data_IF_166853479229
#
_entry.id   IF_166853479229
#
_cell.length_a   1.000
_cell.length_b   1.000
_cell.length_c   1.000
_cell.angle_alpha   90.00
_cell.angle_beta   90.00
_cell.angle_gamma   90.00
#
_symmetry.space_group_name_H-M   'P 1'
#
loop_
_entity.id
_entity.type
_entity.pdbx_description
1 polymer ?
#
# COMPACT_ATOMS: atom_id res chain seq x y z
N UNK A 1 -27.88 -3.99 26.90
CA UNK A 1 -28.76 -4.09 25.68
C UNK A 1 -28.00 -4.92 24.64
N UNK A 2 -27.82 -6.35 24.44
CA UNK A 2 -27.53 -7.09 23.34
C UNK A 2 -27.53 -6.34 21.84
N UNK A 3 -27.37 -5.78 20.92
CA UNK A 3 -27.77 -5.64 19.79
C UNK A 3 -26.44 -6.65 19.15
N UNK A 4 -26.56 -7.84 18.76
CA UNK A 4 -26.16 -9.04 18.26
C UNK A 4 -26.26 -8.36 16.44
N UNK A 5 -25.54 -7.82 15.62
CA UNK A 5 -25.74 -7.83 14.58
C UNK A 5 -24.46 -8.88 14.00
N UNK A 6 -25.34 -10.11 13.58
CA UNK A 6 -24.61 -10.99 12.72
C UNK A 6 -24.04 -10.27 11.10
N UNK A 7 -22.75 -9.57 11.70
CA UNK A 7 -21.80 -9.36 10.23
C UNK A 7 -21.82 -10.80 9.62
N UNK A 8 -22.28 -10.47 8.10
CA UNK A 8 -22.20 -11.43 6.76
C UNK A 8 -20.82 -10.87 6.58
N UNK A 9 -19.81 -11.46 7.16
CA UNK A 9 -18.56 -11.58 6.00
C UNK A 9 -18.96 -11.60 4.84
N UNK A 10 -19.00 -10.55 3.99
CA UNK A 10 -18.52 -10.16 2.76
C UNK A 10 -17.63 -10.71 1.79
N UNK A 11 -17.11 -11.74 2.19
CA UNK A 11 -16.06 -12.16 1.15
C UNK A 11 -15.76 -11.28 0.21
N UNK A 12 -14.30 -10.58 -0.09
CA UNK A 12 -14.22 -9.68 -1.28
C UNK A 12 -14.20 -10.91 -2.29
N UNK A 13 -14.85 -11.50 -2.43
CA UNK A 13 -14.67 -12.80 -3.72
C UNK A 13 -14.04 -11.63 -5.21
N UNK A 14 -13.37 -11.29 -4.86
CA UNK A 14 -12.67 -11.32 -7.01
C UNK A 14 -13.52 -12.77 -7.47
N UNK A 15 -14.10 -12.20 -8.27
CA UNK A 15 -15.34 -13.68 -8.29
C UNK A 15 -14.60 -14.06 -9.46
N UNK A 16 -13.85 -15.65 -9.30
CA UNK A 16 -13.60 -16.57 -9.87
C UNK A 16 -14.75 -17.33 -10.19
N UNK A 17 -15.15 -16.64 -11.39
CA UNK A 17 -15.94 -17.66 -12.15
C UNK A 17 -15.93 -18.78 -12.89
N UNK A 18 -15.39 -19.33 -12.28
CA UNK A 18 -15.15 -20.60 -13.44
C UNK A 18 -16.84 -21.49 -13.85
N UNK A 19 -16.45 -21.10 -14.89
CA UNK A 19 -17.64 -21.83 -15.38
C UNK A 19 -17.37 -23.11 -16.24
N UNK A 20 -16.81 -24.26 -15.62
CA UNK A 20 -17.10 -25.53 -16.17
C UNK A 20 -18.09 -25.95 -16.96
N UNK A 21 -17.65 -25.51 -17.99
CA UNK A 21 -18.77 -26.72 -19.03
C UNK A 21 -18.61 -27.87 -19.53
N UNK A 22 -19.19 -28.82 -18.98
CA UNK A 22 -19.08 -30.33 -19.25
C UNK A 22 -19.86 -30.80 -20.36
N UNK A 23 -19.46 -30.07 -21.52
CA UNK A 23 -20.42 -30.35 -23.01
C UNK A 23 -20.28 -31.88 -23.56
N UNK A 24 -21.41 -32.82 -22.86
CA UNK A 24 -21.28 -34.07 -23.40
C UNK A 24 -21.75 -33.85 -24.95
N UNK A 25 -20.91 -33.96 -25.86
CA UNK A 25 -22.01 -34.19 -27.35
C UNK A 25 -21.28 -33.05 -28.29
N UNK A 26 -20.78 -34.01 -28.92
CA UNK A 26 -20.23 -33.64 -30.51
C UNK A 26 -20.59 -32.14 -30.92
N UNK A 27 -19.82 -31.47 -31.96
CA UNK A 27 -20.13 -30.32 -32.92
C UNK A 27 -19.69 -28.96 -32.36
N UNK A 28 -19.05 -28.38 -31.61
CA UNK A 28 -18.62 -27.42 -31.44
C UNK A 28 -16.61 -27.25 -31.27
N UNK A 29 -16.07 -27.70 -32.12
CA UNK A 29 -14.26 -27.22 -31.80
C UNK A 29 -14.41 -25.82 -32.34
N UNK A 30 -14.30 -25.01 -30.80
CA UNK A 30 -13.76 -23.47 -31.20
C UNK A 30 -12.58 -23.40 -32.18
N UNK A 31 -13.04 -23.02 -33.31
CA UNK A 31 -11.44 -22.40 -34.44
C UNK A 31 -10.51 -22.09 -33.81
N UNK A 32 -9.41 -23.06 -33.08
CA UNK A 32 -8.14 -22.91 -32.66
C UNK A 32 -7.02 -22.79 -33.83
N UNK A 33 -7.48 -21.54 -33.77
CA UNK A 33 -6.23 -21.16 -34.81
C UNK A 33 -4.96 -21.66 -34.53
N UNK A 34 -4.29 -21.77 -35.08
CA UNK A 34 -3.27 -22.76 -34.57
C UNK A 34 -1.94 -22.18 -35.19
N UNK A 35 -1.96 -20.59 -34.17
CA UNK A 35 -0.99 -19.30 -34.62
C UNK A 35 -0.11 -20.13 -33.34
N UNK A 36 1.02 -20.39 -33.10
CA UNK A 36 2.13 -21.24 -32.27
C UNK A 36 1.05 -20.45 -30.88
N UNK A 37 0.73 -21.17 -29.84
CA UNK A 37 0.02 -20.95 -28.46
C UNK A 37 1.55 -21.13 -27.73
N UNK A 38 1.55 -19.73 -27.00
CA UNK A 38 3.18 -19.90 -26.02
C UNK A 38 2.44 -20.98 -24.99
N UNK A 39 3.56 -21.55 -24.89
CA UNK A 39 3.56 -23.00 -23.73
C UNK A 39 4.31 -22.37 -22.55
N UNK A 40 3.66 -22.51 -21.29
CA UNK A 40 3.95 -21.95 -20.19
C UNK A 40 3.51 -22.94 -18.90
N UNK A 41 4.77 -23.94 -18.32
CA UNK A 41 4.70 -24.71 -17.26
C UNK A 41 5.19 -24.07 -16.26
N UNK A 42 5.98 -22.91 -15.90
CA UNK A 42 6.11 -22.41 -14.54
C UNK A 42 5.94 -21.12 -14.16
N UNK A 43 5.38 -21.13 -12.82
CA UNK A 43 4.62 -19.39 -12.20
C UNK A 43 5.90 -18.28 -12.81
N UNK A 44 7.25 -18.87 -12.94
CA UNK A 44 8.16 -17.76 -13.34
C UNK A 44 7.97 -17.27 -14.91
N UNK A 45 7.55 -17.59 -15.90
CA UNK A 45 7.21 -17.75 -16.99
C UNK A 45 6.11 -17.22 -17.18
N UNK A 46 5.06 -17.70 -16.59
CA UNK A 46 3.40 -17.02 -16.70
C UNK A 46 3.81 -15.51 -16.54
N UNK A 47 4.58 -14.92 -15.02
CA UNK A 47 4.80 -14.05 -14.83
C UNK A 47 5.42 -13.21 -15.61
N UNK A 48 6.42 -13.64 -16.51
CA UNK A 48 7.03 -12.97 -17.58
C UNK A 48 6.55 -12.31 -18.77
N UNK A 49 5.47 -13.52 -19.04
CA UNK A 49 4.63 -13.35 -19.96
C UNK A 49 3.59 -12.56 -19.68
N UNK A 50 2.96 -12.51 -18.25
CA UNK A 50 2.06 -11.35 -18.31
C UNK A 50 2.51 -10.17 -18.20
N UNK A 51 4.06 -9.55 -17.83
CA UNK A 51 4.33 -8.34 -18.09
C UNK A 51 4.94 -8.05 -19.28
N UNK A 52 5.21 -9.07 -19.79
CA UNK A 52 5.68 -8.55 -21.32
C UNK A 52 4.12 -8.26 -22.09
N UNK A 53 2.92 -8.68 -21.66
CA UNK A 53 1.79 -8.41 -22.43
C UNK A 53 1.24 -7.06 -22.25
N UNK A 54 1.39 -6.90 -20.79
CA UNK A 54 1.12 -5.61 -20.24
C UNK A 54 1.56 -4.61 -20.67
N UNK A 55 2.90 -4.78 -20.40
CA UNK A 55 4.14 -3.46 -20.77
C UNK A 55 3.56 -3.25 -22.39
N UNK A 56 3.22 -3.75 -23.10
CA UNK A 56 2.89 -3.98 -24.35
C UNK A 56 1.28 -3.69 -25.07
N UNK A 57 0.67 -3.62 -23.54
CA UNK A 57 -0.70 -2.75 -23.84
C UNK A 57 -2.15 -4.21 -23.62
N UNK A 58 -1.30 -5.04 -23.81
CA UNK A 58 -2.57 -6.16 -23.92
C UNK A 58 -3.13 -6.73 -23.23
N UNK A 59 -4.60 -6.88 -23.04
CA UNK A 59 -5.51 -6.81 -21.96
C UNK A 59 -6.01 -8.49 -22.07
N UNK A 60 -5.35 -9.28 -23.18
CA UNK A 60 -5.94 -10.15 -23.43
C UNK A 60 -4.84 -11.26 -23.03
N UNK A 61 -4.09 -12.60 -22.61
CA UNK A 61 -2.87 -13.62 -22.55
C UNK A 61 -3.51 -14.59 -23.17
N UNK A 62 -3.10 -15.67 -23.66
CA UNK A 62 -3.58 -16.88 -24.06
C UNK A 62 -2.54 -17.82 -24.08
N UNK A 63 -2.57 -18.93 -23.44
CA UNK A 63 -1.38 -19.88 -23.07
C UNK A 63 -1.96 -21.12 -23.19
N UNK A 64 -0.99 -22.11 -22.94
CA UNK A 64 -1.20 -23.84 -22.97
C UNK A 64 -0.33 -24.17 -21.34
N UNK A 65 -1.10 -25.03 -20.81
CA UNK A 65 0.22 -25.11 -20.00
C UNK A 65 -0.64 -27.20 -19.59
N UNK A 66 0.74 -27.98 -19.10
CA UNK A 66 0.65 -28.86 -18.34
C UNK A 66 0.96 -28.84 -16.90
N UNK A 67 1.64 -28.04 -16.82
CA UNK A 67 1.99 -28.26 -14.74
C UNK A 67 1.61 -27.13 -14.28
N UNK A 68 0.77 -25.74 -14.51
CA UNK A 68 0.01 -25.21 -13.99
C UNK A 68 -1.05 -25.82 -13.52
N UNK A 69 -1.48 -25.43 -12.17
CA UNK A 69 -2.62 -25.52 -11.72
C UNK A 69 -4.16 -24.86 -10.90
N UNK A 70 -4.75 -25.23 -10.74
CA UNK A 70 -5.66 -23.66 -9.82
C UNK A 70 -5.29 -23.35 -8.70
N UNK A 71 -4.58 -23.72 -8.04
CA UNK A 71 -3.96 -23.19 -6.78
C UNK A 71 -2.80 -22.27 -7.58
N UNK A 72 -1.89 -22.76 -8.41
CA UNK A 72 -0.81 -21.76 -9.21
C UNK A 72 -1.99 -20.55 -9.70
N UNK A 73 -2.77 -20.44 -10.16
CA UNK A 73 -3.54 -18.89 -10.42
C UNK A 73 -4.53 -18.76 -9.40
N UNK A 74 -4.21 -19.65 -8.49
CA UNK A 74 -5.20 -18.29 -7.35
C UNK A 74 -4.14 -17.79 -6.77
N UNK A 75 -3.41 -18.24 -6.27
CA UNK A 75 -2.10 -17.54 -5.91
C UNK A 75 -1.15 -16.32 -6.79
N UNK A 76 -1.81 -15.85 -8.03
CA UNK A 76 -0.97 -15.02 -8.88
C UNK A 76 -1.51 -13.40 -7.89
N UNK A 77 -2.63 -13.87 -7.40
CA UNK A 77 -2.67 -12.35 -7.00
C UNK A 77 -2.06 -11.75 -5.87
N UNK A 78 -1.44 -12.97 -4.82
CA UNK A 78 -0.54 -13.00 -3.89
C UNK A 78 1.08 -12.67 -4.40
N UNK A 79 1.26 -12.95 -5.78
CA UNK A 79 2.57 -13.07 -6.16
C UNK A 79 2.91 -12.36 -7.66
N UNK A 80 1.71 -10.91 -7.87
CA UNK A 80 1.89 -10.26 -8.74
C UNK A 80 2.60 -8.80 -8.29
N UNK A 81 3.37 -9.26 -7.46
CA UNK A 81 4.17 -7.59 -7.29
C UNK A 81 4.67 -6.63 -8.21
N UNK A 82 4.73 -7.16 -9.56
CA UNK A 82 4.76 -6.28 -10.84
C UNK A 82 3.38 -5.96 -11.42
N UNK A 83 2.62 -6.52 -10.97
CA UNK A 83 0.86 -6.00 -11.15
C UNK A 83 -0.08 -4.75 -9.85
N UNK A 84 0.26 -4.55 -8.80
CA UNK A 84 -0.23 -3.49 -8.65
C UNK A 84 0.08 -2.09 -8.99
N UNK A 85 -1.07 -1.73 -9.37
CA UNK A 85 -0.96 -0.22 -9.82
C UNK A 85 -1.14 -0.56 -11.47
N UNK A 86 -0.94 -1.78 -12.31
CA UNK A 86 -1.02 -1.93 -13.48
C UNK A 86 -2.39 -2.89 -14.02
N UNK A 87 -2.96 -3.70 -13.32
CA UNK A 87 -4.05 -4.66 -13.61
C UNK A 87 -4.97 -3.92 -12.54
N UNK A 88 -6.18 -3.46 -12.84
CA UNK A 88 -7.24 -3.32 -12.03
C UNK A 88 -8.12 -4.59 -11.37
N UNK A 89 -8.21 -5.41 -12.61
CA UNK A 89 -9.30 -6.57 -12.49
C UNK A 89 -8.13 -7.64 -13.27
N UNK A 90 -8.67 -9.29 -12.87
CA UNK A 90 -8.47 -10.09 -14.04
C UNK A 90 -9.59 -11.17 -14.58
N UNK A 91 -10.08 -11.79 -15.19
CA UNK A 91 -10.76 -12.84 -15.33
C UNK A 91 -9.78 -14.49 -15.65
N UNK A 92 -9.46 -15.12 -15.28
CA UNK A 92 -9.18 -16.40 -16.08
C UNK A 92 -9.87 -17.63 -16.15
N UNK A 93 -10.05 -17.76 -17.77
CA UNK A 93 -11.12 -18.62 -17.83
C UNK A 93 -9.59 -20.09 -19.09
N UNK A 94 -10.53 -21.20 -18.15
CA UNK A 94 -9.77 -22.42 -18.36
C UNK A 94 -10.49 -24.06 -18.64
N UNK A 95 -10.04 -24.27 -20.04
CA UNK A 95 -10.27 -25.44 -20.61
C UNK A 95 -9.52 -26.34 -20.53
N UNK A 96 -9.37 -27.75 -19.84
CA UNK A 96 -8.73 -29.24 -20.33
C UNK A 96 -9.10 -30.07 -20.85
N UNK A 97 -8.39 -29.74 -21.84
CA UNK A 97 -8.54 -31.13 -23.26
C UNK A 97 -7.08 -31.78 -22.70
N UNK A 98 -7.63 -33.19 -22.84
CA UNK A 98 -6.28 -34.64 -22.65
C UNK A 98 -5.51 -33.72 -21.40
N UNK A 99 -4.07 -34.10 -21.48
CA UNK A 99 -3.34 -33.29 -20.69
C UNK A 99 -2.65 -32.13 -20.11
N UNK A 100 -3.48 -31.23 -21.41
CA UNK A 100 -3.53 -29.71 -21.54
C UNK A 100 -4.45 -28.73 -21.29
N UNK A 101 -4.32 -27.65 -19.91
CA UNK A 101 -4.93 -26.84 -20.16
C UNK A 101 -5.41 -25.61 -20.92
N UNK A 102 -6.10 -25.21 -21.74
CA UNK A 102 -5.69 -23.97 -22.31
C UNK A 102 -6.32 -22.69 -21.79
N UNK A 103 -5.57 -21.86 -21.35
CA UNK A 103 -6.28 -20.80 -20.38
C UNK A 103 -6.13 -19.56 -21.23
N UNK A 104 -7.16 -18.73 -20.93
CA UNK A 104 -6.94 -16.96 -21.45
C UNK A 104 -7.66 -16.10 -20.09
N UNK A 105 -6.30 -15.31 -20.07
CA UNK A 105 -6.35 -14.39 -19.02
C UNK A 105 -6.98 -13.08 -19.98
N UNK A 106 -7.85 -12.55 -19.01
CA UNK A 106 -8.13 -11.03 -19.40
C UNK A 106 -8.08 -9.98 -18.23
N UNK A 107 -7.31 -9.06 -18.06
CA UNK A 107 -6.88 -8.11 -17.49
C UNK A 107 -7.65 -6.41 -18.01
N UNK A 108 -8.06 -5.93 -16.86
CA UNK A 108 -8.29 -4.53 -16.89
C UNK A 108 -7.02 -3.74 -16.34
N UNK A 109 -7.11 -2.63 -17.91
CA UNK A 109 -6.09 -2.04 -17.66
C UNK A 109 -5.94 -0.84 -16.20
N UNK A 110 -5.59 -0.57 -15.22
CA UNK A 110 -5.76 0.65 -14.01
C UNK A 110 -5.45 1.68 -14.92
N UNK A 111 -6.16 2.82 -14.37
CA UNK A 111 -5.66 4.03 -14.75
C UNK A 111 -4.23 4.51 -14.12
N UNK A 112 -3.45 3.91 -13.47
CA UNK A 112 -1.95 4.22 -12.75
C UNK A 112 -1.13 3.71 -13.87
N UNK A 113 -1.51 2.83 -14.67
CA UNK A 113 -0.66 2.68 -16.31
C UNK A 113 -0.40 3.58 -17.32
N UNK A 114 -2.08 4.56 -17.76
CA UNK A 114 -1.78 5.21 -18.42
C UNK A 114 -1.33 6.63 -17.74
N UNK A 115 -1.18 6.85 -16.77
CA UNK A 115 -0.15 7.79 -15.98
C UNK A 115 0.90 7.72 -16.50
N UNK A 116 1.55 6.52 -16.04
CA UNK A 116 3.32 6.41 -15.72
C UNK A 116 3.62 6.43 -17.66
N UNK A 117 2.67 6.32 -18.32
CA UNK A 117 3.08 6.10 -19.75
C UNK A 117 2.86 7.14 -20.39
N UNK A 118 2.26 8.52 -19.93
CA UNK A 118 2.05 9.30 -20.16
C UNK A 118 3.43 10.29 -19.46
N UNK A 119 3.85 9.91 -18.15
CA UNK A 119 5.25 10.44 -17.52
C UNK A 119 6.59 9.63 -18.38
N UNK A 120 6.59 8.56 -18.47
CA UNK A 120 7.75 8.23 -18.62
C UNK A 120 8.03 7.94 -20.54
N UNK A 121 7.25 7.38 -21.22
CA UNK A 121 6.99 7.24 -22.86
C UNK A 121 6.09 8.47 -23.80
N UNK A 122 5.80 9.67 -22.72
CA UNK A 122 5.47 10.55 -23.67
C UNK A 122 3.72 10.25 -24.38
N UNK A 123 3.55 9.02 -23.74
CA UNK A 123 2.44 8.82 -24.68
C UNK A 123 1.08 9.43 -24.20
N UNK A 124 -0.26 9.84 -25.12
CA UNK A 124 -1.21 10.47 -24.57
C UNK A 124 -2.34 9.55 -24.25
N UNK A 125 -2.73 10.47 -22.78
CA UNK A 125 -4.10 9.42 -22.19
C UNK A 125 -4.96 9.08 -23.40
N UNK A 126 -5.46 7.98 -23.41
CA UNK A 126 -6.84 8.10 -24.32
C UNK A 126 -8.29 9.12 -23.65
N UNK A 127 -8.69 9.45 -24.61
CA UNK A 127 -9.91 10.67 -24.54
C UNK A 127 -11.27 9.39 -23.77
N UNK A 128 -11.16 8.47 -24.00
CA UNK A 128 -12.15 8.02 -22.59
C UNK A 128 -11.94 7.29 -21.04
N UNK A 129 -10.55 7.84 -21.05
CA UNK A 129 -9.84 7.73 -19.72
C UNK A 129 -9.85 9.09 -19.09
N UNK A 130 -10.70 9.21 -18.59
CA UNK A 130 -11.13 10.37 -17.84
C UNK A 130 -10.54 10.24 -16.38
N UNK A 131 -10.98 9.35 -15.85
CA UNK A 131 -10.01 9.54 -14.26
C UNK A 131 -8.80 9.46 -14.68
N UNK A 132 -7.53 8.60 -15.94
CA UNK A 132 -6.40 8.49 -15.53
C UNK A 132 -5.98 9.97 -16.12
N UNK A 133 -6.50 10.82 -16.98
CA UNK A 133 -6.21 12.36 -17.16
C UNK A 133 -6.21 13.43 -16.17
N UNK A 134 -7.09 12.77 -14.97
CA UNK A 134 -7.67 13.78 -14.01
C UNK A 134 -6.52 13.14 -12.55
N UNK A 135 -5.68 12.02 -12.86
CA UNK A 135 -4.85 11.41 -11.80
C UNK A 135 -3.34 12.24 -12.35
N UNK A 136 -3.41 11.67 -14.04
CA UNK A 136 -1.83 12.52 -14.39
C UNK A 136 -1.65 13.57 -13.52
N UNK A 137 -3.08 14.88 -13.98
CA UNK A 137 -2.83 16.35 -13.37
C UNK A 137 -2.79 16.25 -12.31
N UNK A 138 -3.24 15.75 -11.60
CA UNK A 138 -2.92 15.27 -9.59
C UNK A 138 -1.47 15.10 -9.57
N UNK A 139 -1.19 14.23 -10.28
CA UNK A 139 0.36 13.57 -9.70
C UNK A 139 1.32 14.73 -10.36
N UNK A 140 0.83 15.05 -11.34
CA UNK A 140 1.77 16.48 -12.21
C UNK A 140 2.03 17.56 -11.42
N UNK A 141 0.87 18.20 -10.69
CA UNK A 141 1.07 19.53 -9.62
C UNK A 141 1.55 18.85 -8.59
N UNK A 142 1.43 17.59 -8.28
CA UNK A 142 2.66 17.11 -6.69
C UNK A 142 4.35 16.94 -7.17
N UNK A 143 4.56 16.47 -8.18
CA UNK A 143 5.91 16.19 -8.79
C UNK A 143 6.29 18.04 -9.00
N UNK A 144 5.67 18.51 -10.01
CA UNK A 144 6.30 19.92 -10.18
C UNK A 144 6.88 20.70 -8.50
N UNK A 145 5.94 20.36 -7.46
CA UNK A 145 6.25 21.05 -6.30
C UNK A 145 7.79 19.82 -5.69
N UNK A 146 7.75 18.88 -5.80
CA UNK A 146 8.57 17.73 -5.74
C UNK A 146 10.00 18.35 -6.34
N UNK A 147 10.11 18.64 -7.62
CA UNK A 147 11.40 18.77 -8.32
C UNK A 147 11.87 20.08 -8.14
N UNK A 148 11.66 20.75 -7.27
CA UNK A 148 11.61 22.16 -7.38
C UNK A 148 13.34 22.32 -6.55
N UNK A 149 13.52 21.11 -6.05
CA UNK A 149 15.03 21.03 -5.71
C UNK A 149 15.75 19.75 -5.88
N UNK A 150 16.72 19.22 -5.56
CA UNK A 150 17.23 18.11 -5.72
C UNK A 150 17.03 17.15 -3.92
N UNK A 151 16.94 16.35 -4.10
CA UNK A 151 16.52 15.65 -3.20
C UNK A 151 17.07 14.20 -3.15
N UNK A 152 16.97 13.68 -1.97
CA UNK A 152 17.51 11.94 -1.33
C UNK A 152 15.81 11.21 -1.44
N UNK A 153 16.20 10.15 -1.97
CA UNK A 153 15.29 9.28 -2.12
C UNK A 153 14.09 9.55 -0.91
N UNK A 154 14.60 9.22 0.59
CA UNK A 154 14.12 9.69 1.99
C UNK A 154 13.23 10.79 1.60
N UNK A 155 13.86 11.87 1.52
CA UNK A 155 12.77 13.50 1.37
C UNK A 155 11.76 13.29 0.53
N UNK A 156 12.05 12.81 -0.93
CA UNK A 156 10.99 12.24 -1.95
C UNK A 156 9.77 11.57 -0.89
N UNK A 157 10.12 10.19 -0.70
CA UNK A 157 9.29 9.55 -0.17
C UNK A 157 8.49 10.56 1.69
N UNK A 158 8.89 11.51 2.58
CA UNK A 158 8.71 11.62 3.26
C UNK A 158 7.87 12.97 2.74
N UNK A 159 8.17 13.39 1.79
CA UNK A 159 7.31 14.21 1.21
C UNK A 159 6.09 13.87 0.59
N UNK A 160 6.13 12.42 -0.18
CA UNK A 160 4.80 11.96 -0.51
C UNK A 160 4.10 11.44 0.46
N UNK A 161 4.73 10.69 1.52
CA UNK A 161 3.87 10.52 2.81
C UNK A 161 3.31 11.56 3.66
N UNK A 162 3.78 12.47 3.69
CA UNK A 162 3.13 13.82 4.60
C UNK A 162 2.55 14.14 2.90
N UNK A 163 2.44 14.45 2.07
CA UNK A 163 1.28 14.89 1.33
C UNK A 163 0.16 14.26 1.19
N UNK A 164 0.12 12.49 0.90
CA UNK A 164 -0.86 11.81 1.10
C UNK A 164 -1.66 11.88 3.03
N UNK A 165 -1.07 11.68 3.45
CA UNK A 165 -1.78 11.83 5.24
C UNK A 165 -2.30 13.08 5.55
N UNK A 166 -1.70 14.20 4.84
CA UNK A 166 -2.08 15.46 5.09
C UNK A 166 -3.20 16.32 3.99
N UNK A 167 -3.63 14.86 2.86
CA UNK A 167 -4.91 15.41 2.01
C UNK A 167 -5.56 14.32 1.89
N UNK A 168 -5.74 13.20 2.49
CA UNK A 168 -6.75 11.73 2.00
C UNK A 168 -7.35 11.89 3.61
N UNK A 169 -8.86 11.95 3.68
CA UNK A 169 -9.46 11.09 4.52
C UNK A 169 -9.44 9.61 4.49
N UNK A 170 -9.47 8.76 5.32
CA UNK A 170 -10.25 7.62 5.55
C UNK A 170 -11.40 7.43 5.09
N UNK A 171 -11.66 5.81 4.13
CA UNK A 171 -13.02 6.04 4.35
C UNK A 171 -13.39 6.00 2.32
N UNK A 172 -14.72 5.59 2.28
CA UNK A 172 -15.32 5.46 0.87
C UNK A 172 -15.81 7.17 0.56
N UNK A 173 -15.42 7.66 -0.87
CA UNK A 173 -16.25 8.52 -1.69
C UNK A 173 -17.73 8.65 -1.31
N UNK A 174 -18.13 9.75 -1.49
CA UNK A 174 -19.83 9.89 -1.22
C UNK A 174 -20.66 9.20 0.06
N UNK A 175 -19.33 8.52 0.80
CA UNK A 175 -19.75 7.57 2.05
C UNK A 175 -20.07 6.18 2.40
N UNK A 176 -20.63 5.69 0.67
CA UNK A 176 -20.67 4.06 0.35
C UNK A 176 -19.66 3.38 0.29
N UNK A 177 -19.45 2.31 0.88
CA UNK A 177 -19.11 1.06 0.79
C UNK A 177 -18.87 0.54 -0.20
N UNK A 178 -18.44 1.00 -1.45
CA UNK A 178 -18.77 -0.14 -3.24
C UNK A 178 -17.19 -1.16 -3.01
N UNK A 179 -17.48 -2.10 -3.33
CA UNK A 179 -16.39 -3.09 -3.74
C UNK A 179 -16.15 -2.49 -4.77
N UNK A 180 -14.78 -2.76 -5.32
CA UNK A 180 -14.02 -1.99 -5.91
C UNK A 180 -14.06 -0.91 -6.70
N UNK A 181 -14.67 -0.01 -5.94
CA UNK A 181 -14.97 1.62 -6.21
C UNK A 181 -13.34 2.41 -6.37
N UNK A 182 -13.89 3.28 -6.56
CA UNK A 182 -12.55 4.51 -6.94
C UNK A 182 -11.63 4.47 -5.49
N UNK A 183 -12.23 4.58 -4.02
CA UNK A 183 -11.56 4.56 -2.23
C UNK A 183 -10.23 3.35 -2.50
N UNK A 184 -10.51 2.21 -3.49
CA UNK A 184 -9.67 1.68 -3.49
C UNK A 184 -8.35 1.42 -4.10
N UNK A 185 -8.41 2.84 -4.97
CA UNK A 185 -7.28 3.26 -6.24
C UNK A 185 -6.19 4.29 -5.38
N UNK A 186 -5.69 4.54 -6.25
CA UNK A 186 -4.62 5.49 -6.17
C UNK A 186 -5.43 7.17 -6.62
N UNK A 187 -6.76 6.48 -7.67
CA UNK A 187 -7.74 8.12 -8.00
C UNK A 187 -8.08 8.13 -6.95
N UNK A 188 -8.24 7.67 -6.13
CA UNK A 188 -9.34 7.50 -4.55
C UNK A 188 -9.01 8.66 -3.78
N UNK A 189 -6.78 8.38 -3.50
CA UNK A 189 -6.32 9.11 -3.11
C UNK A 189 -6.40 10.57 -3.38
N UNK A 190 -5.21 10.41 -4.58
CA UNK A 190 -5.15 11.73 -5.18
C UNK A 190 -6.05 12.44 -5.63
N UNK A 191 -6.70 12.01 -6.61
CA UNK A 191 -7.90 13.20 -6.92
C UNK A 191 -8.96 13.21 -5.97
N UNK A 192 -10.06 12.28 -5.62
CA UNK A 192 -11.02 12.33 -4.54
C UNK A 192 -10.81 13.00 -3.20
N UNK A 193 -9.27 12.42 -2.53
CA UNK A 193 -8.81 12.56 -1.28
C UNK A 193 -9.52 12.12 0.02
N UNK A 194 -10.18 10.81 -0.93
CA UNK A 194 -10.81 9.82 0.06
C UNK A 194 -10.45 8.40 -0.30
N UNK A 195 -10.31 7.55 0.43
CA UNK A 195 -9.69 6.14 0.41
C UNK A 195 -9.17 5.24 1.28
N UNK A 196 -9.21 3.84 1.19
CA UNK A 196 -8.98 3.24 2.55
C UNK A 196 -7.28 2.61 1.79
N UNK A 197 -7.15 1.90 2.72
CA UNK A 197 -5.88 1.36 2.87
C UNK A 197 -5.08 0.92 1.44
N UNK A 198 -5.67 0.46 0.68
CA UNK A 198 -5.29 0.00 -0.85
C UNK A 198 -4.89 1.03 -1.37
N UNK A 199 -5.71 2.42 -1.56
CA UNK A 199 -5.55 3.14 -2.09
C UNK A 199 -4.35 4.41 -1.58
N UNK A 200 -4.68 4.41 -0.03
CA UNK A 200 -3.17 4.63 0.60
C UNK A 200 -2.41 4.26 -0.20
N UNK A 201 -1.66 3.17 -0.20
CA UNK A 201 -0.71 2.62 -0.39
C UNK A 201 -0.64 2.36 -2.28
N UNK A 202 -1.86 2.26 -3.10
CA UNK A 202 -1.41 2.79 -4.79
C UNK A 202 -1.35 4.14 -4.71
N UNK A 203 -1.20 4.87 -3.69
CA UNK A 203 -1.35 6.11 -4.36
C UNK A 203 0.17 6.34 -3.71
N UNK A 204 0.83 6.29 -2.94
CA UNK A 204 2.26 5.82 -2.18
C UNK A 204 3.19 5.37 -3.53
N UNK A 205 2.49 4.59 -4.03
CA UNK A 205 3.26 3.65 -5.03
C UNK A 205 3.68 4.00 -6.16
N UNK A 206 2.66 5.04 -6.82
CA UNK A 206 2.49 5.81 -7.86
C UNK A 206 3.64 7.21 -7.88
N UNK A 207 3.11 8.06 -6.79
CA UNK A 207 4.01 8.98 -6.43
C UNK A 207 5.52 8.21 -6.46
N UNK A 208 5.70 7.63 -5.52
CA UNK A 208 6.97 6.76 -5.96
C UNK A 208 7.87 6.48 -6.85
N UNK A 209 7.19 5.87 -7.58
CA UNK A 209 7.74 5.23 -9.49
C UNK A 209 7.64 6.50 -9.98
N UNK A 210 6.70 7.67 -10.19
CA UNK A 210 6.83 8.64 -10.95
C UNK A 210 8.29 9.35 -10.50
N UNK A 211 8.53 9.58 -9.39
CA UNK A 211 9.60 10.40 -8.47
C UNK A 211 10.99 9.41 -8.57
N UNK A 212 11.05 8.57 -8.72
CA UNK A 212 11.88 7.19 -9.34
C UNK A 212 12.76 7.00 -7.55
N UNK A 213 11.60 6.78 -6.47
CA UNK A 213 11.51 6.01 -5.57
C UNK A 213 11.38 4.48 -5.50
N UNK A 214 12.12 3.31 -5.81
CA UNK A 214 11.84 2.11 -4.92
C UNK A 214 10.60 1.70 -4.44
N UNK A 215 9.60 1.79 -4.74
CA UNK A 215 8.13 1.49 -3.80
C UNK A 215 7.43 0.12 -4.12
N UNK A 216 7.11 -1.22 -3.31
CA UNK A 216 6.42 -2.08 -3.30
C UNK A 216 5.08 -1.68 -2.65
N UNK A 217 4.18 -2.62 -2.80
CA UNK A 217 3.18 -2.36 -2.38
C UNK A 217 3.12 -4.43 -1.49
N UNK A 218 2.39 -4.19 -0.68
CA UNK A 218 2.01 -5.75 0.38
C UNK A 218 0.90 -5.62 0.78
N UNK A 219 0.19 -7.03 0.28
CA UNK A 219 -0.76 -7.09 1.01
C UNK A 219 -0.48 -8.29 2.21
N UNK A 220 -1.54 -8.04 3.32
CA UNK A 220 -1.56 -8.91 4.43
C UNK A 220 -3.05 -8.52 4.91
N UNK A 221 -2.91 -8.56 6.23
CA UNK A 221 -3.81 -8.19 7.54
C UNK A 221 -3.15 -7.43 8.89
N UNK A 222 -3.58 -6.36 9.28
CA UNK A 222 -3.12 -5.22 10.22
C UNK A 222 -4.96 -5.88 11.55
N UNK A 223 -4.46 -6.00 12.75
CA UNK A 223 -5.29 -6.09 13.95
C UNK A 223 -6.29 -7.83 13.13
N UNK A 224 -5.89 -8.47 12.09
CA UNK A 224 -6.50 -9.31 11.97
C UNK A 224 -7.58 -8.93 10.56
N UNK A 225 -7.89 -7.96 10.00
CA UNK A 225 -8.47 -7.46 8.99
C UNK A 225 -7.74 -6.85 7.81
N UNK A 226 -8.26 -7.60 6.64
CA UNK A 226 -7.13 -7.30 5.08
C UNK A 226 -6.95 -5.84 5.21
N UNK A 227 -5.51 -5.83 5.08
CA UNK A 227 -4.94 -4.35 4.88
C UNK A 227 -3.58 -4.31 4.05
N UNK A 228 -3.51 -3.44 3.12
CA UNK A 228 -2.19 -3.50 2.17
C UNK A 228 -1.42 -1.68 2.93
N UNK A 229 -0.14 -1.98 2.34
CA UNK A 229 1.05 -0.93 2.69
C UNK A 229 2.27 -0.97 1.77
N UNK A 230 3.13 -0.34 2.38
CA UNK A 230 3.94 -0.08 1.21
C UNK A 230 5.88 -0.97 2.18
N UNK A 231 6.32 -0.97 1.01
CA UNK A 231 7.26 -1.41 1.09
C UNK A 231 8.49 -0.45 0.43
N UNK A 232 9.23 0.25 1.01
CA UNK A 232 10.35 1.26 0.15
C UNK A 232 11.80 0.84 0.11
N UNK A 233 12.71 0.84 -0.36
CA UNK A 233 13.57 0.61 -0.54
C UNK A 233 14.42 2.02 -0.77
N UNK A 234 15.08 2.28 0.65
CA UNK A 234 15.95 3.36 0.45
C UNK A 234 17.62 2.94 0.83
N UNK A 235 18.31 3.39 0.21
CA UNK A 235 19.42 2.92 0.14
C UNK A 235 19.82 1.56 -0.59
N UNK A 236 20.30 0.78 0.39
CA UNK A 236 20.81 -0.68 0.24
C UNK A 236 19.32 -1.19 1.13
N UNK A 237 18.94 -1.04 1.92
CA UNK A 237 17.27 -1.39 2.49
C UNK A 237 16.42 -1.50 2.36
N UNK A 238 15.45 -2.10 2.95
CA UNK A 238 13.74 -2.28 2.42
C UNK A 238 13.41 -1.26 3.92
N UNK A 239 12.12 -0.93 4.09
CA UNK A 239 11.69 -0.33 5.23
C UNK A 239 10.25 -0.51 4.81
N UNK A 240 9.28 -1.22 5.74
CA UNK A 240 7.62 -0.69 5.45
C UNK A 240 7.21 0.79 6.18
N UNK A 241 5.91 1.04 5.21
CA UNK A 241 5.46 2.07 5.14
C UNK A 241 4.17 1.69 5.21
N UNK A 242 3.11 2.54 6.48
CA UNK A 242 1.81 2.55 7.04
C UNK A 242 1.19 3.42 6.96
N UNK A 243 1.08 4.18 5.53
CA UNK A 243 0.24 5.45 5.48
C UNK A 243 -1.10 5.56 6.01
N UNK A 244 -1.81 4.29 5.91
CA UNK A 244 -3.19 4.33 6.39
C UNK A 244 -3.52 4.12 7.98
N UNK A 245 -2.50 3.99 8.38
CA UNK A 245 -1.99 3.74 10.47
C UNK A 245 -1.21 4.94 10.95
N UNK A 246 -0.54 5.62 9.89
CA UNK A 246 0.08 7.08 10.13
C UNK A 246 -0.80 8.31 9.74
N UNK A 247 -2.33 7.87 9.59
CA UNK A 247 -3.59 9.12 9.24
C UNK A 247 -3.76 8.73 10.40
N UNK A 248 -4.08 9.77 11.06
CA UNK A 248 -4.92 10.27 12.63
C UNK A 248 -6.15 10.21 12.62
N UNK A 249 -7.30 9.36 13.45
CA UNK A 249 -8.42 9.49 13.14
C UNK A 249 -8.61 10.05 14.45
N UNK A 250 -9.80 10.89 14.30
CA UNK A 250 -10.16 11.49 13.62
C UNK A 250 -9.33 12.54 12.60
N UNK A 251 -9.72 12.69 11.44
CA UNK A 251 -8.85 13.48 10.34
C UNK A 251 -8.02 14.76 10.87
N UNK A 252 -6.90 15.16 10.86
CA UNK A 252 -6.34 16.70 10.83
C UNK A 252 -5.00 16.68 10.29
N UNK A 253 -5.54 17.36 8.90
CA UNK A 253 -4.78 17.97 8.15
C UNK A 253 -2.97 18.64 8.71
N UNK A 254 -3.17 19.02 9.87
CA UNK A 254 -2.28 19.55 10.50
C UNK A 254 -1.51 19.03 11.46
N UNK A 255 -2.33 17.57 11.44
CA UNK A 255 -0.97 16.22 12.33
C UNK A 255 -0.99 15.28 11.38
N UNK A 256 0.83 15.63 11.20
CA UNK A 256 0.89 13.96 10.66
C UNK A 256 1.97 13.22 11.95
N UNK A 257 1.13 11.53 11.46
CA UNK A 257 1.98 11.27 12.57
C UNK A 257 3.36 9.97 11.67
N UNK A 258 4.00 9.63 12.55
CA UNK A 258 5.22 8.70 11.96
C UNK A 258 5.57 7.25 12.52
N UNK A 259 4.42 6.64 13.22
CA UNK A 259 4.59 5.66 13.95
C UNK A 259 4.77 4.08 12.81
N UNK A 260 4.59 4.48 11.80
CA UNK A 260 4.69 3.05 10.87
C UNK A 260 5.75 3.30 9.95
N UNK A 261 6.04 4.89 10.05
CA UNK A 261 7.09 5.40 8.44
C UNK A 261 8.43 4.73 9.14
N UNK A 262 9.16 3.99 7.77
CA UNK A 262 10.55 3.67 7.53
C UNK A 262 10.72 2.56 9.25
N UNK A 263 9.90 1.67 9.11
CA UNK A 263 9.82 0.72 10.25
C UNK A 263 10.25 -0.71 9.82
N UNK A 264 11.03 -1.61 10.74
CA UNK A 264 11.71 -3.37 10.62
C UNK A 264 10.84 -4.09 10.03
N UNK A 265 10.53 -5.15 9.94
CA UNK A 265 10.13 -6.67 9.76
C UNK A 265 9.67 -6.75 11.48
N UNK A 266 10.53 -6.24 12.93
CA UNK A 266 9.70 -6.58 13.70
C UNK A 266 8.66 -5.58 14.51
N UNK A 267 8.81 -4.47 13.91
CA UNK A 267 7.93 -3.68 14.32
C UNK A 267 7.21 -3.82 14.12
N UNK A 268 6.74 -4.12 12.27
CA UNK A 268 5.25 -4.55 11.67
C UNK A 268 5.07 -5.42 12.01
N UNK A 269 5.85 -6.75 12.51
CA UNK A 269 5.00 -7.91 12.99
C UNK A 269 4.10 -7.91 14.69
N UNK A 270 4.34 -6.48 14.90
CA UNK A 270 3.34 -6.64 16.18
C UNK A 270 2.30 -6.41 16.23
N UNK A 271 1.69 -6.16 14.80
CA UNK A 271 0.35 -6.24 14.83
C UNK A 271 -0.18 -6.45 13.15
N UNK A 272 0.67 -6.35 12.27
CA UNK A 272 0.94 -6.87 11.02
C UNK A 272 1.12 -8.19 10.35
N UNK A 273 0.73 -8.62 9.75
CA UNK A 273 0.79 -10.07 9.38
C UNK A 273 0.88 -10.48 7.58
N UNK A 274 2.16 -10.55 6.81
CA UNK A 274 1.91 -11.07 5.76
C UNK A 274 2.39 -12.50 4.79
N UNK A 275 2.82 -12.74 4.10
CA UNK A 275 3.47 -13.95 3.22
C UNK A 275 5.19 -13.70 3.18
N UNK A 276 5.87 -13.38 4.32
CA UNK A 276 7.18 -12.99 3.74
C UNK A 276 7.99 -13.69 2.64
N UNK A 277 7.61 -14.96 2.61
CA UNK A 277 8.56 -15.22 1.34
C UNK A 277 8.16 -14.69 -0.27
N UNK A 278 6.79 -13.83 -0.32
CA UNK A 278 7.20 -13.15 -1.45
C UNK A 278 7.35 -12.27 -1.27
N UNK A 279 8.14 -10.78 -0.25
CA UNK A 279 8.79 -9.92 -0.24
C UNK A 279 10.52 -9.67 0.37
N UNK A 280 11.13 -8.90 0.11
CA UNK A 280 12.29 -8.32 0.80
C UNK A 280 12.35 -8.54 2.18
N UNK A 281 13.03 -8.26 2.81
CA UNK A 281 12.99 -8.58 4.18
C UNK A 281 13.54 -7.08 4.39
N UNK A 282 12.90 -6.36 5.11
CA UNK A 282 13.05 -5.06 6.10
C UNK A 282 13.73 -5.08 7.27
N UNK A 283 14.92 -4.72 7.22
CA UNK A 283 15.88 -5.02 8.39
C UNK A 283 16.76 -3.35 8.72
N UNK A 284 16.32 -2.28 7.57
CA UNK A 284 16.61 -1.30 7.43
C UNK A 284 15.80 -0.42 8.86
N UNK A 285 16.66 0.41 9.65
CA UNK A 285 16.17 1.19 10.66
C UNK A 285 16.99 2.89 10.52
N UNK A 286 18.08 2.79 9.73
CA UNK A 286 18.64 4.23 9.69
C UNK A 286 17.27 5.07 9.29
N UNK A 287 16.63 5.00 8.66
CA UNK A 287 15.71 5.73 7.62
C UNK A 287 14.35 5.71 8.81
N UNK A 288 14.26 5.36 9.73
CA UNK A 288 12.95 5.92 10.88
C UNK A 288 12.88 6.99 11.13
N UNK A 289 11.71 7.75 11.29
CA UNK A 289 11.75 9.29 11.49
C UNK A 289 12.21 9.04 12.51
N UNK A 290 11.35 8.74 13.88
CA UNK A 290 12.18 9.35 15.45
C UNK A 290 13.28 8.98 15.87
N UNK A 291 14.13 7.75 14.68
CA UNK A 291 15.59 7.27 14.73
C UNK A 291 16.32 8.59 14.14
N UNK A 292 15.98 9.09 13.20
CA UNK A 292 16.45 10.09 12.46
C UNK A 292 16.21 11.35 12.70
N UNK A 293 15.71 11.41 13.74
CA UNK A 293 15.24 13.09 14.67
C UNK A 293 15.70 12.62 15.72
N UNK A 294 16.40 12.11 16.57
CA UNK A 294 16.52 11.39 17.85
C UNK A 294 15.35 11.63 18.68
N UNK A 295 14.37 10.81 18.47
CA UNK A 295 13.24 11.11 19.16
C UNK A 295 12.50 9.49 19.44
N UNK A 296 13.50 9.02 19.43
CA UNK A 296 13.33 7.28 19.79
C UNK A 296 14.03 7.67 21.10
N UNK A 297 13.37 6.50 22.00
CA UNK A 297 13.59 6.88 23.42
C UNK A 297 14.03 5.21 23.68
N UNK A 298 14.80 4.72 24.49
CA UNK A 298 14.73 2.89 24.89
C UNK A 298 14.27 2.95 26.41
N UNK A 299 14.35 3.85 26.92
CA UNK A 299 13.87 3.97 28.16
C UNK A 299 13.06 5.21 28.89
N UNK A 300 12.10 5.16 29.70
CA UNK A 300 11.52 6.26 30.36
C UNK A 300 12.61 7.63 30.20
N UNK A 301 13.75 7.43 31.20
CA UNK A 301 15.05 8.37 31.40
C UNK A 301 15.67 8.76 29.90
N UNK A 302 15.70 8.44 28.84
CA UNK A 302 16.33 9.11 27.96
C UNK A 302 14.90 9.78 27.39
N UNK A 303 13.58 9.14 27.33
CA UNK A 303 12.53 10.01 26.83
C UNK A 303 12.29 11.78 28.04
N UNK A 304 12.49 11.19 29.78
CA UNK A 304 12.70 12.37 29.79
C UNK A 304 13.52 13.57 29.42
N UNK A 305 14.70 13.26 29.59
CA UNK A 305 16.18 13.92 29.06
C UNK A 305 15.91 15.07 27.23
N UNK A 306 15.36 13.74 26.89
CA UNK A 306 15.57 14.72 25.10
C UNK A 306 13.93 15.44 25.23
N UNK A 307 12.62 14.97 26.53
CA UNK A 307 11.86 15.81 25.93
C UNK A 307 12.13 17.19 27.03
N UNK A 308 12.76 17.23 28.42
CA UNK A 308 12.93 18.62 28.69
C UNK A 308 14.13 19.49 27.77
N UNK A 309 15.52 18.62 27.44
CA UNK A 309 16.23 19.34 25.95
C UNK A 309 15.51 19.57 25.14
N UNK A 310 14.64 19.36 24.56
CA UNK A 310 13.30 20.11 23.71
C UNK A 310 12.66 21.57 24.11
N UNK A 311 11.99 21.13 25.57
CA UNK A 311 11.50 22.27 25.88
C UNK A 311 11.92 23.39 26.28
N UNK A 312 13.54 22.84 27.07
CA UNK A 312 14.06 24.50 27.34
C UNK A 312 15.35 25.48 25.67
N UNK A 313 14.57 24.43 24.72
CA UNK A 313 15.16 25.11 24.18
C UNK A 313 13.98 25.79 23.06
N UNK A 314 12.90 25.13 23.29
CA UNK A 314 11.76 25.76 21.99
C UNK A 314 10.23 25.59 23.09
N UNK A 315 9.40 26.14 22.37
CA UNK A 315 7.87 26.01 23.16
C UNK A 315 6.88 25.53 22.05
N UNK A 316 7.32 24.20 21.54
CA UNK A 316 6.20 23.47 20.47
C UNK A 316 4.90 23.23 21.20
N UNK A 317 4.15 23.35 19.79
CA UNK A 317 2.90 23.41 20.91
C UNK A 317 2.51 21.34 20.68
N UNK A 318 3.53 20.61 20.26
CA UNK A 318 3.25 19.31 20.08
C UNK A 318 4.88 18.73 19.80
N UNK A 319 5.04 17.58 20.89
CA UNK A 319 6.56 16.80 20.68
C UNK A 319 5.65 15.37 20.43
N UNK A 320 6.45 14.63 19.16
CA UNK A 320 5.92 13.51 18.86
C UNK A 320 7.32 12.14 19.39
N UNK A 321 7.30 11.31 20.23
CA UNK A 321 8.16 10.32 20.51
C UNK A 321 7.97 9.09 20.64
N UNK A 322 8.83 8.40 19.56
CA UNK A 322 8.72 7.13 20.05
C UNK A 322 9.25 6.13 21.19
N UNK A 323 8.88 5.42 21.98
CA UNK A 323 9.24 5.05 23.32
C UNK A 323 9.41 3.43 22.86
N UNK A 324 9.99 2.46 23.50
CA UNK A 324 10.40 1.28 23.86
C UNK A 324 9.75 1.11 24.70
N UNK A 325 8.96 -0.54 24.67
CA UNK A 325 8.52 -1.67 25.62
C UNK A 325 7.63 -0.12 26.66
N UNK A 326 6.58 0.32 26.07
CA UNK A 326 5.69 1.65 26.93
C UNK A 326 5.12 0.86 27.72
N UNK A 327 4.68 1.21 29.01
CA UNK A 327 4.17 1.15 30.12
C UNK A 327 3.44 2.02 30.84
N UNK A 328 1.81 2.24 31.06
CA UNK A 328 1.15 3.13 30.82
C UNK A 328 1.52 3.45 33.03
N UNK A 329 2.16 2.61 33.64
CA UNK A 329 2.10 3.38 35.08
C UNK A 329 3.52 4.41 34.71
N UNK A 330 4.62 3.56 34.53
CA UNK A 330 5.57 4.51 33.69
C UNK A 330 5.59 6.07 32.87
N UNK A 331 4.89 5.64 32.15
CA UNK A 331 3.95 7.22 31.54
C UNK A 331 2.54 7.83 32.08
N UNK A 332 2.73 7.65 33.17
CA UNK A 332 1.62 8.31 33.92
C UNK A 332 1.47 9.69 34.10
N UNK A 333 0.31 10.26 34.59
CA UNK A 333 0.17 11.84 34.70
C UNK A 333 1.32 12.09 35.88
N UNK A 334 1.08 11.75 36.48
CA UNK A 334 2.29 12.47 37.90
C UNK A 334 3.13 12.09 37.43
N UNK A 335 4.52 10.90 36.54
CA UNK A 335 5.38 11.28 35.72
C UNK A 335 5.77 12.01 35.08
N UNK A 336 4.67 12.52 34.24
CA UNK A 336 4.40 13.68 32.83
C UNK A 336 4.69 14.86 33.36
N UNK A 337 4.06 15.11 34.63
CA UNK A 337 3.66 16.83 35.10
C UNK A 337 5.18 17.26 35.00
N UNK A 338 6.35 17.16 34.68
CA UNK A 338 7.56 17.96 34.40
C UNK A 338 7.80 18.80 33.20
N UNK A 339 6.33 18.34 32.17
CA UNK A 339 6.24 18.75 30.87
C UNK A 339 5.81 20.26 31.36
N UNK A 340 4.84 20.10 31.95
CA UNK A 340 3.95 21.03 32.03
C UNK A 340 4.54 22.36 32.89
N UNK A 341 5.46 22.30 34.09
CA UNK A 341 6.83 22.50 34.73
C UNK A 341 7.69 23.45 33.60
N UNK A 342 8.08 22.82 32.55
CA UNK A 342 8.96 23.13 31.34
C UNK A 342 8.54 24.23 30.17
N UNK A 343 6.96 23.39 30.30
CA UNK A 343 6.36 24.35 28.74
C UNK A 343 5.95 25.78 29.33
N UNK A 344 5.26 25.73 30.34
CA UNK A 344 4.43 26.65 30.92
C UNK A 344 3.33 26.77 30.90
N UNK A 345 2.97 25.32 30.05
CA UNK A 345 1.37 24.69 29.87
C UNK A 345 0.72 24.88 30.58
N UNK A 346 -0.21 25.29 30.81
CA UNK A 346 -1.94 25.15 31.89
C UNK A 346 -2.14 23.36 31.76
N UNK A 347 -2.39 22.59 30.64
CA UNK A 347 -2.57 21.30 30.15
C UNK A 347 -1.94 20.51 29.31
N UNK A 348 -1.87 19.31 29.11
CA UNK A 348 -1.32 18.25 29.25
C UNK A 348 -2.14 17.46 28.22
N UNK A 349 -2.12 16.50 26.75
CA UNK A 349 -2.97 16.25 26.06
C UNK A 349 -2.08 15.11 25.82
N UNK A 350 -1.80 13.60 26.07
CA UNK A 350 -0.74 12.53 25.47
C UNK A 350 -2.13 12.03 25.08
N UNK A 351 -1.18 11.58 23.68
CA UNK A 351 -2.19 10.25 22.74
C UNK A 351 -1.06 9.39 22.07
N UNK A 352 -1.47 7.80 22.34
CA UNK A 352 -1.04 7.09 22.16
C UNK A 352 -0.86 6.57 20.54
N UNK A 353 0.17 5.60 20.18
CA UNK A 353 -0.45 5.10 18.84
C UNK A 353 0.86 4.10 18.44
N UNK A 354 0.55 2.79 17.73
CA UNK A 354 1.98 2.26 18.00
C UNK A 354 1.32 1.10 18.90
N UNK A 355 2.31 -0.16 18.84
CA UNK A 355 2.16 -1.04 19.85
C UNK A 355 3.78 -1.81 20.16
N UNK A 356 3.86 -2.08 20.97
CA UNK A 356 5.03 -2.99 21.43
C UNK A 356 5.80 -3.73 20.32
N UNK A 357 7.34 -3.77 20.05
CA UNK A 357 8.42 -2.71 20.99
C UNK A 357 8.20 -1.83 21.25
N UNK A 358 7.64 -0.84 20.18
CA UNK A 358 7.80 0.68 19.77
C UNK A 358 6.37 1.11 20.23
N UNK A 359 6.38 2.23 20.53
CA UNK A 359 5.03 3.06 20.89
C UNK A 359 5.18 4.41 20.84
N UNK A 360 4.89 5.03 20.30
CA UNK A 360 4.29 6.53 19.89
C UNK A 360 3.42 7.04 21.06
N UNK A 361 4.52 8.62 21.62
CA UNK A 361 3.54 9.16 22.43
C UNK A 361 3.81 10.99 22.43
#
# INVERSE_FOLDING_TARGET
>A
YEVFMKRKIILLLVTLWISIFIISGCSMMPHLNASAQTVIDTKKELLAEIENALSSGKTKISFVTSDLDQTDFDTLNQNIEGFYGVVKEYQIKSVKFLNKSYVTLNCEISDNYYVEKAFFDEEDIPEEREKARDLYEACKSFLTSLQSKKRSDYEKEKLIHDYIVSNVAYGYPGGKKEPEGDAYSAYGALVLKKAVCNGYAEGMKLLCDLSGVTCKMISGTADGEKHAWNLIKLDKEWYHADLTWDDPEPDETSRIMYPYFNVDDTQMKADHKWNAALYQKAEGNEYNYYRKKDLLCEDYKSFRSKCEDILEKKSPNSIQFMVKDYDQDTYSDDNLQFILRYSGASSLRMQIAGKTPYTML
#
